data_IF_591552546683
#
_entry.id   IF_591552546683
#
_cell.length_a   1.000
_cell.length_b   1.000
_cell.length_c   1.000
_cell.angle_alpha   90.00
_cell.angle_beta   90.00
_cell.angle_gamma   90.00
#
_symmetry.space_group_name_H-M   'P 1'
#
loop_
_entity.id
_entity.type
_entity.pdbx_description
1 polymer ?
#
# COMPACT_ATOMS: atom_id res chain seq x y z
N UNK A 1 24.79 6.99 -20.19
CA UNK A 1 22.99 7.15 -19.65
C UNK A 1 23.83 7.53 -17.86
N UNK A 2 23.18 8.53 -17.15
CA UNK A 2 23.42 8.52 -15.58
C UNK A 2 23.03 7.05 -14.92
N UNK A 3 24.34 6.79 -14.13
CA UNK A 3 23.56 6.03 -13.08
C UNK A 3 23.08 6.04 -12.04
N UNK A 4 22.84 5.11 -11.33
CA UNK A 4 21.67 5.29 -10.59
C UNK A 4 21.91 6.20 -9.17
N UNK A 5 23.40 6.72 -8.74
CA UNK A 5 24.50 7.18 -7.84
C UNK A 5 23.72 8.43 -8.49
N UNK A 6 24.50 8.98 -9.26
CA UNK A 6 23.77 9.87 -9.79
C UNK A 6 22.19 10.75 -10.03
N UNK A 7 21.41 9.88 -10.28
CA UNK A 7 20.33 10.15 -9.95
C UNK A 7 19.73 10.24 -8.79
N UNK A 8 20.51 8.90 -7.84
CA UNK A 8 19.98 9.45 -6.88
C UNK A 8 20.35 10.52 -5.70
N UNK A 9 21.13 11.50 -6.16
CA UNK A 9 21.67 12.60 -6.10
C UNK A 9 20.95 13.86 -6.72
N UNK A 10 20.67 13.51 -7.81
CA UNK A 10 19.68 14.78 -8.18
C UNK A 10 18.44 14.48 -7.57
N UNK A 11 17.94 13.16 -7.38
CA UNK A 11 16.38 12.99 -6.67
C UNK A 11 16.41 13.84 -5.15
N UNK A 12 17.78 13.32 -4.46
CA UNK A 12 17.47 14.17 -3.62
C UNK A 12 17.65 15.20 -3.32
N UNK A 13 17.84 16.14 -4.10
CA UNK A 13 17.84 17.54 -4.21
C UNK A 13 16.72 18.25 -4.52
N UNK A 14 15.63 17.18 -4.83
CA UNK A 14 14.02 17.86 -4.91
C UNK A 14 13.49 17.91 -3.43
N UNK A 15 12.17 18.55 -3.80
CA UNK A 15 11.30 19.09 -2.25
C UNK A 15 10.41 17.59 -2.15
N UNK A 16 10.07 17.22 -0.75
CA UNK A 16 9.64 15.80 -0.27
C UNK A 16 8.43 15.46 -1.05
N UNK A 17 7.51 16.05 -1.56
CA UNK A 17 6.36 15.78 -1.93
C UNK A 17 6.70 15.58 -3.80
N UNK A 18 8.15 15.70 -3.98
CA UNK A 18 8.23 15.25 -5.54
C UNK A 18 8.96 14.27 -5.31
N UNK A 19 10.26 13.86 -4.64
CA UNK A 19 10.68 12.54 -4.35
C UNK A 19 9.71 11.83 -3.66
N UNK A 20 8.49 11.67 -3.18
CA UNK A 20 7.52 10.51 -3.06
C UNK A 20 6.84 10.56 -4.48
N UNK A 21 6.41 11.65 -5.27
CA UNK A 21 6.10 11.34 -6.73
C UNK A 21 7.18 10.38 -7.69
N UNK A 22 8.37 10.75 -7.33
CA UNK A 22 9.53 10.23 -8.08
C UNK A 22 9.68 8.52 -7.59
N UNK A 23 9.35 8.10 -6.44
CA UNK A 23 9.56 7.00 -6.09
C UNK A 23 8.34 6.34 -6.33
N UNK A 24 7.17 6.95 -6.37
CA UNK A 24 6.05 5.82 -7.00
C UNK A 24 5.92 6.07 -8.57
N UNK A 25 6.14 7.08 -8.70
CA UNK A 25 6.36 7.02 -10.71
C UNK A 25 7.48 5.62 -11.30
N UNK A 26 8.61 5.58 -10.28
CA UNK A 26 9.56 4.44 -10.47
C UNK A 26 9.07 3.39 -10.19
N UNK A 27 8.12 3.13 -8.73
CA UNK A 27 7.51 1.68 -8.37
C UNK A 27 6.30 1.34 -9.32
N UNK A 28 6.11 1.83 -10.12
CA UNK A 28 5.16 1.96 -11.47
C UNK A 28 5.72 0.99 -12.21
N UNK A 29 7.02 1.36 -12.57
CA UNK A 29 7.56 1.19 -14.30
C UNK A 29 7.89 -0.55 -13.55
N UNK A 30 7.71 -1.28 -12.70
CA UNK A 30 8.19 -2.47 -12.33
C UNK A 30 7.68 -3.57 -12.92
N UNK A 31 7.94 -4.21 -12.96
CA UNK A 31 7.15 -5.51 -13.82
C UNK A 31 6.80 -6.33 -12.01
N UNK A 32 5.46 -6.95 -11.95
CA UNK A 32 4.84 -7.85 -11.02
C UNK A 32 5.71 -8.77 -10.12
N UNK A 33 6.67 -9.56 -11.29
CA UNK A 33 7.74 -10.30 -10.70
C UNK A 33 8.57 -10.07 -10.39
N UNK A 34 8.93 -8.48 -10.41
CA UNK A 34 10.30 -8.12 -9.81
C UNK A 34 10.30 -7.96 -8.41
N UNK A 35 9.18 -8.11 -7.42
CA UNK A 35 9.14 -7.91 -6.50
C UNK A 35 10.21 -8.89 -5.40
N UNK A 36 11.23 -8.25 -4.54
CA UNK A 36 11.84 -9.16 -3.96
C UNK A 36 11.50 -10.32 -3.03
N UNK A 37 11.70 -11.76 -2.74
CA UNK A 37 10.94 -12.12 -1.92
C UNK A 37 10.52 -11.44 -0.24
N UNK A 38 9.37 -11.85 0.19
CA UNK A 38 9.24 -11.17 1.80
C UNK A 38 10.77 -11.94 2.10
N UNK A 39 10.80 -11.32 3.46
CA UNK A 39 11.49 -11.87 4.60
C UNK A 39 11.14 -12.54 5.19
N UNK A 40 12.05 -13.30 6.06
CA UNK A 40 11.22 -14.85 7.00
C UNK A 40 10.51 -14.12 7.86
N UNK A 41 10.86 -12.78 8.24
CA UNK A 41 10.54 -12.39 9.57
C UNK A 41 8.69 -11.55 9.30
N UNK A 42 8.68 -11.20 7.87
CA UNK A 42 7.28 -10.68 7.47
C UNK A 42 6.69 -12.00 7.51
N UNK A 43 7.10 -12.77 6.23
CA UNK A 43 6.31 -14.41 6.64
C UNK A 43 5.54 -15.05 7.45
N UNK A 44 6.50 -14.91 8.94
CA UNK A 44 5.94 -15.69 9.79
C UNK A 44 4.84 -14.71 10.41
N UNK A 45 5.12 -13.06 10.67
CA UNK A 45 4.19 -12.57 11.27
C UNK A 45 2.56 -12.36 9.79
N UNK A 46 2.65 -12.98 9.00
CA UNK A 46 1.66 -13.29 8.09
C UNK A 46 0.75 -14.18 8.28
N UNK A 47 1.99 -15.20 8.69
CA UNK A 47 1.30 -16.49 9.16
C UNK A 47 0.39 -16.31 10.49
N UNK A 48 0.84 -15.55 11.45
CA UNK A 48 0.59 -15.86 12.81
C UNK A 48 -0.54 -15.01 12.33
N UNK A 49 -0.90 -14.12 12.35
CA UNK A 49 -1.95 -13.33 11.53
C UNK A 49 -2.99 -13.76 11.37
N UNK A 50 -3.17 -14.23 10.18
CA UNK A 50 -3.77 -15.48 9.33
C UNK A 50 -4.35 -16.42 9.88
N UNK A 51 -3.44 -16.86 11.24
CA UNK A 51 -3.88 -17.93 11.93
C UNK A 51 -4.95 -17.45 12.75
N UNK A 52 -4.62 -16.45 13.49
CA UNK A 52 -5.59 -15.72 14.59
C UNK A 52 -6.88 -15.31 13.96
N UNK A 53 -6.50 -14.83 12.78
CA UNK A 53 -8.00 -14.76 11.94
C UNK A 53 -8.92 -16.07 11.68
N UNK A 54 -8.49 -16.60 11.01
CA UNK A 54 -8.80 -18.22 10.95
C UNK A 54 -9.19 -18.66 12.11
N UNK A 55 -8.99 -18.87 13.05
CA UNK A 55 -9.28 -19.59 14.55
C UNK A 55 -10.17 -18.24 15.27
N UNK A 56 -10.50 -16.73 14.78
CA UNK A 56 -11.59 -16.04 15.07
C UNK A 56 -10.63 -15.42 16.22
N UNK A 57 -9.84 -15.44 16.79
CA UNK A 57 -8.99 -14.97 17.84
C UNK A 57 -9.01 -13.35 17.69
N UNK A 58 -8.92 -12.87 16.68
CA UNK A 58 -9.11 -11.56 16.42
C UNK A 58 -10.93 -10.71 15.76
N UNK A 59 -10.73 -9.67 16.34
CA UNK A 59 -12.25 -9.03 15.99
C UNK A 59 -11.88 -8.48 14.62
N UNK A 60 -12.88 -8.52 13.61
CA UNK A 60 -13.16 -8.33 12.12
C UNK A 60 -13.72 -7.28 12.26
N UNK A 61 -13.98 -6.55 11.33
CA UNK A 61 -14.95 -5.16 10.71
C UNK A 61 -15.20 -5.60 9.08
N UNK A 62 -16.62 -5.49 9.19
CA UNK A 62 -16.81 -5.75 7.87
C UNK A 62 -16.40 -4.77 6.35
N UNK A 63 -16.22 -5.40 5.62
CA UNK A 63 -15.80 -4.28 4.43
C UNK A 63 -16.89 -3.11 4.03
N UNK A 64 -17.35 -3.56 4.06
CA UNK A 64 -18.76 -2.68 3.73
C UNK A 64 -19.11 -1.32 4.64
N UNK A 65 -19.11 -2.21 5.87
CA UNK A 65 -18.46 -0.89 7.19
C UNK A 65 -17.71 0.45 6.84
N UNK A 66 -16.85 -0.38 6.57
CA UNK A 66 -15.29 0.34 6.55
C UNK A 66 -15.29 1.40 5.54
N UNK A 67 -15.81 0.62 4.30
CA UNK A 67 -15.72 1.67 3.11
C UNK A 67 -17.19 2.68 3.31
N UNK A 68 -17.96 2.14 4.13
CA UNK A 68 -18.86 3.44 4.42
C UNK A 68 -18.04 4.40 4.97
N UNK A 69 -17.57 4.15 6.18
CA UNK A 69 -16.96 5.36 7.23
C UNK A 69 -16.00 5.75 6.05
N UNK A 70 -15.02 5.23 5.45
CA UNK A 70 -14.29 5.89 4.71
C UNK A 70 -14.79 6.99 3.41
N UNK A 71 -15.84 6.51 3.18
CA UNK A 71 -16.23 7.93 1.75
C UNK A 71 -16.85 8.72 2.49
N UNK A 72 -17.37 8.46 3.85
CA UNK A 72 -18.07 9.56 4.39
C UNK A 72 -17.37 10.42 4.98
N UNK A 73 -15.95 9.86 5.55
CA UNK A 73 -14.99 11.16 5.70
C UNK A 73 -14.06 11.72 4.87
N UNK A 74 -14.15 11.26 3.54
CA UNK A 74 -13.89 11.64 2.23
C UNK A 74 -14.65 13.00 1.91
N UNK A 75 -16.38 12.95 2.17
CA UNK A 75 -16.98 13.90 1.62
C UNK A 75 -17.78 13.14 0.34
N UNK A 76 -17.80 11.66 -0.01
CA UNK A 76 -18.39 10.92 -1.01
C UNK A 76 -19.54 10.32 -0.09
N UNK A 77 -20.74 11.14 -0.99
CA UNK A 77 -22.09 10.00 -0.83
C UNK A 77 -22.13 8.58 -1.69
N UNK A 78 -22.18 7.55 -1.00
CA UNK A 78 -22.28 6.17 -1.30
C UNK A 78 -23.41 6.82 -2.26
N UNK A 79 -23.28 5.35 -3.12
CA UNK A 79 -24.29 5.64 -4.64
C UNK A 79 -25.50 5.00 -3.84
N UNK A 80 -26.64 5.17 -4.34
CA UNK A 80 -28.08 4.93 -3.49
C UNK A 80 -27.90 3.58 -4.41
N UNK A 81 -28.46 2.75 -3.25
CA UNK A 81 -28.68 1.00 -3.24
C UNK A 81 -30.14 0.87 -3.72
N UNK A 82 -30.58 1.69 -5.39
CA UNK A 82 -31.66 1.34 -5.02
C UNK A 82 -31.55 1.87 -7.08
N UNK A 83 -31.51 0.70 -7.75
CA UNK A 83 -31.83 0.24 -9.09
C UNK A 83 -31.35 -0.71 -9.46
#
# INVERSE_FOLDING_TARGET
>A
MPDYRTLLVDASNLPVAERIHLIQALWDTLPEDSFPPLTDEWLAEIKRRSAEYEAGAVPTVAWEQIRAEALRRAGVSPPNASD
#
